data_IF_680603557275
#
_entry.id   IF_680603557275
#
_cell.length_a   1.000
_cell.length_b   1.000
_cell.length_c   1.000
_cell.angle_alpha   90.00
_cell.angle_beta   90.00
_cell.angle_gamma   90.00
#
_symmetry.space_group_name_H-M   'P 1'
#
loop_
_entity.id
_entity.type
_entity.pdbx_description
1 polymer ?
#
# COMPACT_ATOMS: atom_id res chain seq x y z
N UNK A 1 -15.54 16.79 76.97
CA UNK A 1 -15.75 18.30 76.26
C UNK A 1 -14.12 18.51 75.54
N UNK A 2 -13.34 18.72 77.15
CA UNK A 2 -12.14 19.56 76.55
C UNK A 2 -11.20 18.43 76.01
N UNK A 3 -11.38 17.13 75.94
CA UNK A 3 -10.60 15.93 75.47
C UNK A 3 -11.69 15.60 73.98
N UNK A 4 -12.26 16.29 73.68
CA UNK A 4 -12.99 15.80 72.28
C UNK A 4 -12.30 17.39 71.75
N UNK A 5 -12.37 18.07 72.06
CA UNK A 5 -11.87 19.46 71.46
C UNK A 5 -10.38 19.36 71.03
N UNK A 6 -9.80 18.64 71.79
CA UNK A 6 -8.27 18.67 71.73
C UNK A 6 -8.83 17.87 70.03
N UNK A 7 -9.28 16.43 70.39
CA UNK A 7 -9.03 15.43 69.23
C UNK A 7 -9.81 16.40 68.03
N UNK A 8 -10.56 16.78 67.98
CA UNK A 8 -10.88 17.52 66.87
C UNK A 8 -9.83 18.65 66.03
N UNK A 9 -9.57 19.49 67.19
CA UNK A 9 -8.38 20.42 66.71
C UNK A 9 -7.24 19.53 66.14
N UNK A 10 -6.84 18.43 66.70
CA UNK A 10 -5.61 17.88 66.04
C UNK A 10 -6.32 17.11 64.43
N UNK A 11 -7.43 16.39 64.12
CA UNK A 11 -7.96 15.85 63.41
C UNK A 11 -7.91 16.90 62.16
N UNK A 12 -8.37 18.16 62.46
CA UNK A 12 -8.60 19.89 61.80
C UNK A 12 -7.17 20.33 61.22
N UNK A 13 -5.84 19.81 62.15
CA UNK A 13 -4.81 19.90 61.59
C UNK A 13 -4.32 19.24 60.65
N UNK A 14 -4.31 17.42 60.81
CA UNK A 14 -4.26 16.99 59.84
C UNK A 14 -4.68 16.54 58.49
N UNK A 15 -6.10 17.40 58.60
CA UNK A 15 -6.44 17.02 57.42
C UNK A 15 -6.31 18.38 56.88
N UNK A 16 -5.86 19.78 57.06
CA UNK A 16 -5.50 20.54 56.80
C UNK A 16 -4.44 20.89 55.87
N UNK A 17 -2.88 19.66 56.81
CA UNK A 17 -1.96 18.96 56.02
C UNK A 17 -2.18 18.28 54.88
N UNK A 18 -2.85 17.01 54.57
CA UNK A 18 -3.21 16.16 54.08
C UNK A 18 -3.96 16.85 52.38
N UNK A 19 -4.49 17.92 52.59
CA UNK A 19 -4.55 18.86 51.55
C UNK A 19 -4.07 19.55 51.44
N UNK A 20 -3.20 20.13 52.18
CA UNK A 20 -2.10 21.26 51.53
C UNK A 20 -1.06 20.13 50.61
N UNK A 21 -0.56 19.22 51.06
CA UNK A 21 0.30 18.16 50.67
C UNK A 21 -0.95 17.72 48.93
N UNK A 22 -2.03 17.15 48.94
CA UNK A 22 -2.79 16.58 47.68
C UNK A 22 -2.92 18.26 46.56
N UNK A 23 -2.74 19.41 47.04
CA UNK A 23 -3.11 20.56 46.10
C UNK A 23 -1.84 20.62 46.12
N UNK A 24 -0.52 20.61 46.46
CA UNK A 24 1.07 20.55 45.57
C UNK A 24 1.07 18.89 44.78
N UNK A 25 0.76 18.41 45.34
CA UNK A 25 0.98 17.09 44.13
C UNK A 25 0.00 17.17 42.91
N UNK A 26 -0.94 17.76 42.95
CA UNK A 26 -1.72 17.94 41.61
C UNK A 26 -1.38 19.19 41.09
N UNK A 27 -0.57 20.07 41.34
CA UNK A 27 0.23 21.04 40.87
C UNK A 27 1.17 20.99 39.99
N UNK A 28 1.68 19.67 40.59
CA UNK A 28 3.10 19.31 40.32
C UNK A 28 2.38 18.28 38.72
N UNK A 29 1.51 17.62 39.10
CA UNK A 29 1.38 16.47 37.88
C UNK A 29 0.56 17.82 36.89
N UNK A 30 0.24 18.88 37.37
CA UNK A 30 -0.57 19.49 36.31
C UNK A 30 0.37 20.39 35.11
N UNK A 31 1.76 20.59 35.76
CA UNK A 31 2.61 21.92 35.59
C UNK A 31 3.59 20.22 34.52
N UNK A 32 3.69 19.07 34.89
CA UNK A 32 3.81 17.76 34.29
C UNK A 32 3.26 17.51 32.67
N UNK A 33 1.77 17.43 32.73
CA UNK A 33 0.89 17.24 31.92
C UNK A 33 0.89 18.71 31.18
N UNK A 34 1.45 20.15 31.39
CA UNK A 34 1.30 21.12 30.44
C UNK A 34 2.28 20.64 29.48
N UNK A 35 3.28 20.65 30.13
CA UNK A 35 4.78 20.52 29.63
C UNK A 35 5.00 19.39 28.45
N UNK A 36 4.31 18.12 29.02
CA UNK A 36 3.75 16.86 27.99
C UNK A 36 2.95 17.51 26.58
N UNK A 37 2.06 17.72 26.95
CA UNK A 37 1.51 18.71 26.27
C UNK A 37 1.89 19.58 25.11
N UNK A 38 2.60 20.47 25.51
CA UNK A 38 3.35 21.17 25.26
C UNK A 38 4.30 20.58 23.77
N UNK A 39 4.92 19.79 24.42
CA UNK A 39 6.09 18.73 23.77
C UNK A 39 5.74 17.80 22.03
N UNK A 40 4.59 17.21 22.69
CA UNK A 40 3.58 16.75 21.50
C UNK A 40 3.24 17.51 20.63
N UNK A 41 2.54 19.05 21.18
CA UNK A 41 2.61 19.76 19.79
C UNK A 41 3.23 20.15 19.23
N UNK A 42 4.77 20.18 19.55
CA UNK A 42 5.60 20.73 18.89
C UNK A 42 6.17 19.42 18.06
N UNK A 43 6.08 18.46 18.32
CA UNK A 43 6.46 17.27 17.54
C UNK A 43 5.65 17.02 16.29
N UNK A 44 4.30 17.14 17.02
CA UNK A 44 3.04 16.64 15.94
C UNK A 44 3.20 18.05 15.08
N UNK A 45 3.63 19.55 15.58
CA UNK A 45 3.57 20.55 14.25
C UNK A 45 5.07 20.32 12.99
N UNK A 46 6.08 19.68 13.76
CA UNK A 46 6.78 19.35 12.93
C UNK A 46 7.05 17.70 12.12
N UNK A 47 6.34 17.21 12.38
CA UNK A 47 5.44 16.11 11.65
C UNK A 47 5.10 16.67 10.70
N UNK A 48 4.01 17.35 10.96
CA UNK A 48 3.00 17.92 9.39
C UNK A 48 4.04 18.26 9.05
N UNK A 49 4.63 19.20 8.87
CA UNK A 49 5.46 20.20 8.03
C UNK A 49 6.33 19.02 7.44
N UNK A 50 6.81 18.20 7.69
CA UNK A 50 7.80 16.76 7.16
C UNK A 50 6.61 16.21 6.39
N UNK A 51 5.60 16.16 6.89
CA UNK A 51 4.47 15.63 5.70
C UNK A 51 4.09 16.17 4.25
N UNK A 52 3.98 17.34 4.95
CA UNK A 52 4.11 18.51 3.43
C UNK A 52 5.17 18.41 2.66
N UNK A 53 6.25 18.22 2.96
CA UNK A 53 7.44 19.08 2.40
C UNK A 53 7.56 17.29 1.68
N UNK A 54 7.23 16.01 1.83
CA UNK A 54 7.50 14.82 1.38
C UNK A 54 6.56 14.56 0.90
N UNK A 55 5.16 15.10 0.28
CA UNK A 55 4.12 15.02 -0.24
C UNK A 55 4.61 15.69 -1.66
N UNK A 56 5.01 17.20 -1.64
CA UNK A 56 5.53 17.87 -2.52
C UNK A 56 6.58 17.26 -3.49
N UNK A 57 7.78 16.45 -2.59
CA UNK A 57 8.64 15.63 -3.17
C UNK A 57 8.28 14.77 -4.01
N UNK A 58 7.50 13.80 -3.54
CA UNK A 58 6.55 12.78 -4.00
C UNK A 58 5.83 13.79 -5.39
N UNK A 59 5.14 14.23 -5.67
CA UNK A 59 4.76 15.23 -6.32
C UNK A 59 5.49 15.47 -7.74
N UNK A 60 6.67 16.21 -7.43
CA UNK A 60 7.95 16.61 -8.47
C UNK A 60 8.68 15.53 -9.09
N UNK A 61 8.78 14.19 -7.93
CA UNK A 61 9.17 12.94 -8.29
C UNK A 61 7.99 12.16 -9.65
N UNK A 62 6.69 12.28 -9.24
CA UNK A 62 5.82 12.41 -10.12
C UNK A 62 5.72 12.74 -11.58
N UNK A 63 5.93 13.94 -11.31
CA UNK A 63 6.22 14.91 -12.83
C UNK A 63 7.45 14.56 -13.58
N UNK A 64 8.51 14.00 -13.11
CA UNK A 64 9.71 13.81 -13.66
C UNK A 64 9.93 12.43 -14.19
N UNK A 65 8.95 11.46 -13.54
CA UNK A 65 8.81 10.09 -14.19
C UNK A 65 7.82 10.48 -15.34
N UNK A 66 6.53 11.22 -15.46
CA UNK A 66 5.84 11.45 -16.43
C UNK A 66 6.37 12.10 -17.74
N UNK A 67 8.15 13.04 -16.99
CA UNK A 67 8.68 13.62 -18.16
C UNK A 67 9.62 12.74 -18.97
N UNK A 68 10.06 11.61 -18.49
CA UNK A 68 10.91 10.30 -18.73
C UNK A 68 9.98 9.81 -19.63
N UNK A 69 9.05 9.15 -19.12
CA UNK A 69 8.00 7.91 -19.83
C UNK A 69 7.97 9.34 -21.23
N UNK A 70 7.48 10.03 -21.75
CA UNK A 70 7.07 10.84 -22.36
C UNK A 70 8.21 11.09 -23.15
N UNK A 71 9.34 11.66 -23.10
CA UNK A 71 11.30 11.50 -23.75
C UNK A 71 11.16 10.22 -23.99
N UNK A 72 11.10 9.00 -23.32
CA UNK A 72 11.24 7.47 -23.79
C UNK A 72 10.62 7.17 -25.05
N UNK A 73 8.56 7.85 -25.02
CA UNK A 73 7.98 7.21 -26.01
C UNK A 73 8.69 8.20 -26.77
N UNK A 74 8.78 9.32 -27.38
CA UNK A 74 9.56 10.41 -28.67
C UNK A 74 10.52 9.53 -28.70
N UNK A 75 11.50 9.28 -28.32
CA UNK A 75 13.08 8.71 -28.43
C UNK A 75 12.00 6.85 -29.49
N UNK A 76 11.44 6.44 -29.27
CA UNK A 76 10.57 5.19 -29.42
C UNK A 76 10.17 5.32 -30.10
N UNK A 77 9.24 6.45 -30.37
CA UNK A 77 8.37 6.66 -31.84
C UNK A 77 10.11 6.98 -33.22
N UNK A 78 10.67 8.32 -32.77
CA UNK A 78 11.76 8.41 -33.86
C UNK A 78 12.91 6.79 -34.14
N UNK A 79 12.95 5.77 -33.15
CA UNK A 79 13.64 4.75 -33.55
C UNK A 79 12.52 3.80 -34.50
N UNK A 80 11.24 4.01 -34.42
CA UNK A 80 10.48 3.13 -35.00
C UNK A 80 10.18 3.83 -36.86
N UNK A 81 10.28 4.71 -36.69
CA UNK A 81 10.83 5.22 -38.12
C UNK A 81 11.71 5.37 -38.47
N UNK A 82 12.85 4.73 -38.37
CA UNK A 82 14.10 4.38 -38.70
C UNK A 82 13.91 2.64 -39.04
N UNK A 83 12.75 1.89 -38.71
CA UNK A 83 12.84 0.51 -38.62
C UNK A 83 11.70 0.04 -39.85
N UNK A 84 10.72 0.68 -40.28
CA UNK A 84 9.65 0.57 -41.04
C UNK A 84 9.95 -0.97 -42.34
N UNK A 85 10.12 -2.24 -41.65
CA UNK A 85 10.37 -2.87 -42.06
C UNK A 85 9.29 -3.62 -41.20
N UNK A 86 7.98 -3.66 -41.46
CA UNK A 86 6.66 -4.58 -41.11
C UNK A 86 7.39 -5.85 -39.81
N UNK A 87 7.27 -5.83 -39.35
CA UNK A 87 6.22 -6.40 -38.19
C UNK A 87 5.04 -6.23 -37.47
N UNK A 88 3.89 -6.51 -37.97
CA UNK A 88 2.93 -6.12 -37.50
C UNK A 88 2.44 -7.00 -36.73
N UNK A 89 2.52 -6.73 -35.15
CA UNK A 89 2.79 -7.46 -34.09
C UNK A 89 0.79 -7.88 -34.24
N UNK A 90 0.85 -9.18 -34.55
CA UNK A 90 -0.68 -9.83 -34.21
C UNK A 90 -1.04 -9.18 -32.51
N UNK A 91 -1.98 -8.59 -32.51
CA UNK A 91 -2.93 -8.74 -31.38
C UNK A 91 -3.10 -9.70 -30.76
N UNK A 92 -2.08 -9.70 -29.21
CA UNK A 92 -1.98 -11.16 -28.35
C UNK A 92 -3.43 -11.87 -28.29
N UNK A 93 -4.11 -12.87 -28.56
CA UNK A 93 -5.10 -13.73 -28.29
C UNK A 93 -5.35 -14.31 -27.04
N UNK A 94 -5.37 -13.46 -25.90
CA UNK A 94 -5.40 -14.02 -24.56
C UNK A 94 -6.41 -15.18 -24.00
N UNK A 95 -7.04 -15.69 -25.09
CA UNK A 95 -8.01 -16.55 -24.63
C UNK A 95 -8.01 -17.80 -24.62
N UNK A 96 -6.66 -18.87 -24.34
CA UNK A 96 -5.84 -19.48 -23.86
C UNK A 96 -5.06 -19.80 -22.64
N UNK A 97 -4.98 -17.93 -22.38
CA UNK A 97 -4.45 -17.39 -21.19
C UNK A 97 -5.08 -17.97 -19.28
N UNK A 98 -4.41 -18.24 -18.87
CA UNK A 98 -4.98 -17.94 -17.32
C UNK A 98 -4.50 -16.92 -16.41
N UNK A 99 -5.19 -15.71 -16.46
CA UNK A 99 -4.29 -14.63 -15.90
C UNK A 99 -5.16 -14.60 -13.97
N UNK A 100 -3.39 -14.32 -12.84
CA UNK A 100 -4.12 -14.13 -11.48
C UNK A 100 -3.57 -12.81 -11.73
N UNK A 101 -4.65 -11.65 -11.01
CA UNK A 101 -3.73 -10.40 -10.76
C UNK A 101 -4.15 -10.29 -9.30
N UNK A 102 -3.05 -10.12 -8.49
CA UNK A 102 -2.54 -9.75 -6.80
C UNK A 102 -2.47 -8.61 -6.71
N UNK A 103 -3.27 -8.00 -5.90
CA UNK A 103 -2.98 -6.74 -5.51
C UNK A 103 -3.81 -5.73 -6.19
N UNK A 104 -3.49 -4.13 -6.31
CA UNK A 104 -3.82 -3.08 -6.71
C UNK A 104 -5.11 -2.87 -6.05
N UNK A 105 -5.46 -1.38 -6.64
CA UNK A 105 -7.16 -0.63 -6.17
C UNK A 105 -7.96 -1.69 -6.89
N UNK A 106 -9.09 -2.05 -6.72
CA UNK A 106 -10.48 -2.07 -7.35
C UNK A 106 -10.90 -1.75 -8.34
N UNK A 107 -10.88 -0.43 -8.56
CA UNK A 107 -11.14 0.57 -10.02
C UNK A 107 -10.28 -0.47 -11.18
N UNK A 108 -8.70 -0.20 -10.94
CA UNK A 108 -7.70 -0.47 -11.53
C UNK A 108 -8.10 -1.80 -11.87
N UNK A 109 -8.34 -3.06 -10.78
CA UNK A 109 -8.28 -4.06 -11.49
C UNK A 109 -9.57 -4.38 -11.90
N UNK A 110 -10.96 -3.65 -11.66
CA UNK A 110 -11.62 -3.82 -12.63
C UNK A 110 -11.76 -3.54 -14.46
N UNK A 111 -11.34 -2.79 -14.48
CA UNK A 111 -10.33 -1.96 -15.83
C UNK A 111 -9.75 -2.64 -16.59
N UNK A 112 -9.18 -3.06 -15.85
CA UNK A 112 -7.78 -4.32 -16.75
C UNK A 112 -8.15 -5.63 -16.84
N UNK A 113 -9.43 -5.73 -16.21
CA UNK A 113 -9.98 -6.91 -16.75
C UNK A 113 -10.80 -6.56 -17.68
N UNK A 114 -11.95 -5.70 -17.74
CA UNK A 114 -12.81 -5.92 -18.64
C UNK A 114 -11.67 -5.20 -20.11
N UNK A 115 -10.61 -4.53 -19.82
CA UNK A 115 -9.87 -4.38 -21.12
C UNK A 115 -9.57 -5.33 -22.07
N UNK A 116 -8.92 -5.94 -21.31
CA UNK A 116 -8.35 -7.63 -21.54
C UNK A 116 -9.28 -8.42 -21.80
N UNK A 117 -10.42 -8.43 -21.45
CA UNK A 117 -11.58 -9.64 -21.51
C UNK A 117 -12.40 -8.90 -23.36
N UNK A 118 -12.35 -7.56 -23.62
CA UNK A 118 -13.40 -6.87 -24.74
C UNK A 118 -12.19 -6.99 -25.84
N UNK A 119 -11.07 -6.37 -25.44
CA UNK A 119 -9.89 -6.12 -26.45
C UNK A 119 -9.50 -7.12 -27.17
N UNK A 120 -8.91 -8.14 -25.80
CA UNK A 120 -7.79 -8.89 -26.19
C UNK A 120 -8.45 -10.39 -25.98
N UNK A 121 -9.95 -11.04 -25.37
CA UNK A 121 -10.14 -12.17 -25.51
C UNK A 121 -10.00 -13.13 -24.30
N UNK A 122 -9.59 -12.02 -23.05
CA UNK A 122 -9.40 -13.03 -21.81
C UNK A 122 -10.33 -13.73 -21.45
N UNK A 123 -10.65 -14.84 -21.30
CA UNK A 123 -11.71 -15.69 -20.76
C UNK A 123 -12.02 -16.05 -19.02
N UNK A 124 -10.06 -16.18 -18.53
CA UNK A 124 -10.10 -16.97 -17.45
C UNK A 124 -9.25 -15.96 -16.45
N UNK A 125 -10.08 -15.84 -15.62
CA UNK A 125 -8.75 -14.82 -14.52
C UNK A 125 -9.05 -15.30 -13.17
N UNK A 126 -8.07 -14.95 -12.19
CA UNK A 126 -8.26 -14.98 -11.28
C UNK A 126 -7.90 -13.89 -10.31
N UNK A 127 -9.46 -13.00 -9.35
CA UNK A 127 -8.52 -11.49 -8.38
C UNK A 127 -7.98 -12.39 -7.07
N UNK A 128 -6.91 -11.62 -6.52
CA UNK A 128 -6.56 -11.44 -4.85
C UNK A 128 -6.59 -10.08 -4.78
N UNK A 129 -7.72 -9.68 -3.85
CA UNK A 129 -7.39 -8.80 -3.59
C UNK A 129 -6.11 -8.40 -2.32
N UNK A 130 -6.26 -7.15 -2.44
CA UNK A 130 -4.88 -6.78 -1.20
C UNK A 130 -5.60 -7.30 0.58
N UNK A 131 -4.76 -7.58 1.17
CA UNK A 131 -5.24 -8.52 2.45
C UNK A 131 -5.65 -7.49 3.73
N UNK A 132 -5.67 -6.27 2.88
CA UNK A 132 -6.68 -5.36 4.19
C UNK A 132 -8.03 -5.87 3.74
N UNK A 133 -8.82 -6.21 3.17
CA UNK A 133 -9.94 -6.59 2.29
C UNK A 133 -10.00 -7.81 2.38
N UNK A 134 -9.27 -9.08 2.44
CA UNK A 134 -9.71 -10.39 2.69
C UNK A 134 -8.45 -10.76 3.88
N UNK A 135 -8.62 -11.41 4.77
CA UNK A 135 -7.95 -12.64 5.39
C UNK A 135 -7.64 -13.73 4.56
N UNK A 136 -6.60 -13.55 3.27
CA UNK A 136 -5.59 -14.56 2.99
C UNK A 136 -4.71 -15.86 3.63
N UNK A 137 -5.27 -16.99 3.52
CA UNK A 137 -4.13 -17.80 3.73
C UNK A 137 -3.32 -18.40 2.52
N UNK A 138 -2.03 -18.74 3.01
CA UNK A 138 -0.82 -19.07 1.83
C UNK A 138 -1.90 -20.34 1.41
N UNK A 139 -3.14 -21.12 2.41
CA UNK A 139 -3.39 -22.57 1.02
C UNK A 139 -4.43 -21.83 0.57
N UNK A 140 -5.49 -20.80 0.82
CA UNK A 140 -6.26 -20.22 -0.38
C UNK A 140 -5.56 -19.49 -1.26
N UNK A 141 -4.52 -18.59 -1.14
CA UNK A 141 -3.73 -18.32 -2.23
C UNK A 141 -3.26 -19.20 -3.32
N UNK A 142 -2.56 -20.13 -2.67
CA UNK A 142 -2.18 -21.11 -3.48
C UNK A 142 -3.31 -21.75 -4.09
N UNK A 143 -4.50 -22.18 -4.03
CA UNK A 143 -5.95 -23.09 -4.52
C UNK A 143 -5.91 -21.77 -5.60
N UNK A 144 -5.85 -20.72 -5.03
CA UNK A 144 -6.71 -19.48 -6.71
C UNK A 144 -5.99 -19.37 -7.55
N UNK A 145 -4.28 -19.44 -7.42
CA UNK A 145 -3.21 -18.76 -8.42
C UNK A 145 -2.65 -20.30 -9.15
N UNK A 146 -2.71 -21.83 -8.26
CA UNK A 146 -2.31 -22.70 -9.14
C UNK A 146 -2.28 -22.91 -10.68
N UNK A 147 -3.60 -22.86 -10.92
CA UNK A 147 -3.92 -22.94 -12.80
C UNK A 147 -3.66 -21.52 -12.92
N UNK A 148 -2.70 -20.69 -12.90
CA UNK A 148 -2.50 -19.37 -13.62
C UNK A 148 -1.68 -19.57 -14.51
N UNK A 149 -1.73 -19.07 -15.87
CA UNK A 149 -0.53 -19.23 -16.44
C UNK A 149 0.27 -17.93 -16.16
N UNK A 150 -0.23 -16.95 -16.29
CA UNK A 150 0.51 -15.44 -15.66
C UNK A 150 0.10 -14.76 -14.01
N UNK A 151 0.63 -14.90 -13.18
CA UNK A 151 0.43 -14.29 -12.00
C UNK A 151 1.09 -12.92 -11.92
N UNK A 152 0.59 -11.48 -11.74
CA UNK A 152 0.42 -10.54 -12.29
C UNK A 152 0.40 -9.87 -10.76
N UNK A 153 0.92 -8.84 -10.52
CA UNK A 153 1.42 -8.62 -8.99
C UNK A 153 1.27 -6.84 -9.29
N UNK A 154 0.22 -6.48 -8.59
CA UNK A 154 0.62 -5.01 -8.80
C UNK A 154 1.00 -4.25 -7.14
N UNK A 155 2.01 -3.79 -6.90
CA UNK A 155 2.04 -3.27 -5.74
C UNK A 155 1.85 -1.93 -5.45
N UNK A 156 0.83 -1.61 -6.20
CA UNK A 156 0.26 0.04 -5.87
C UNK A 156 -0.63 -0.56 -5.33
N UNK A 157 -0.60 -0.03 -3.61
CA UNK A 157 -1.65 0.06 -2.51
C UNK A 157 -2.03 -1.90 -1.84
N UNK A 158 -0.60 -2.23 -1.74
CA UNK A 158 -0.22 -4.01 -1.54
C UNK A 158 0.05 -3.99 -0.32
N UNK A 159 -0.12 -4.67 0.71
CA UNK A 159 1.03 -4.94 1.64
C UNK A 159 1.77 -5.94 1.35
N UNK A 160 3.40 -5.82 1.51
CA UNK A 160 4.26 -6.28 1.22
C UNK A 160 4.32 -7.90 1.85
N UNK A 161 3.65 -8.43 2.52
CA UNK A 161 3.33 -9.59 2.99
C UNK A 161 2.77 -10.72 2.01
N UNK A 162 1.80 -10.42 1.46
CA UNK A 162 1.40 -10.70 0.19
C UNK A 162 1.54 -11.07 -0.81
N UNK A 163 2.58 -9.96 -0.85
CA UNK A 163 3.87 -10.34 -2.49
C UNK A 163 5.23 -10.96 -1.89
N UNK A 164 5.43 -11.45 -0.66
CA UNK A 164 6.35 -12.54 -0.22
C UNK A 164 5.18 -13.96 0.03
N UNK A 165 3.99 -13.87 0.58
CA UNK A 165 3.38 -15.10 0.25
C UNK A 165 3.44 -15.92 -1.45
N UNK A 166 3.16 -14.41 -2.50
CA UNK A 166 3.20 -15.27 -3.85
C UNK A 166 4.65 -15.90 -4.17
N UNK A 167 5.78 -15.27 -4.15
CA UNK A 167 6.88 -15.44 -4.33
C UNK A 167 7.55 -16.82 -3.44
N UNK A 168 6.78 -16.73 -2.04
CA UNK A 168 7.54 -17.86 -0.95
C UNK A 168 6.65 -19.14 -1.94
N UNK A 169 5.78 -19.03 -2.60
CA UNK A 169 4.34 -20.41 -3.19
C UNK A 169 5.34 -20.19 -4.13
N UNK A 170 5.94 -19.49 -5.35
CA UNK A 170 6.57 -19.53 -6.40
C UNK A 170 7.96 -20.10 -5.99
N UNK A 171 8.85 -19.89 -5.43
CA UNK A 171 10.03 -20.53 -4.90
C UNK A 171 9.85 -22.03 -4.25
N UNK A 172 8.69 -22.45 -3.75
CA UNK A 172 8.34 -23.59 -3.49
C UNK A 172 7.35 -24.66 -4.38
N UNK A 173 7.91 -24.13 -5.84
CA UNK A 173 7.30 -25.20 -6.80
C UNK A 173 5.98 -25.26 -6.83
N UNK A 174 4.91 -24.32 -5.78
CA UNK A 174 3.93 -24.56 -5.56
C UNK A 174 2.46 -23.86 -6.46
N UNK A 175 3.38 -22.83 -7.32
CA UNK A 175 2.46 -21.97 -8.70
C UNK A 175 3.55 -22.48 -9.85
N UNK A 176 2.81 -22.86 -11.01
CA UNK A 176 3.16 -23.35 -12.59
C UNK A 176 3.36 -22.03 -13.53
N UNK A 177 2.71 -21.21 -13.37
CA UNK A 177 2.75 -20.26 -13.77
C UNK A 177 3.87 -19.18 -13.76
N UNK A 178 4.26 -18.23 -14.13
CA UNK A 178 5.04 -17.21 -14.59
C UNK A 178 4.67 -16.07 -13.38
N UNK A 179 5.33 -15.45 -12.43
CA UNK A 179 5.39 -14.47 -11.66
C UNK A 179 6.12 -13.25 -11.87
N UNK A 180 5.15 -12.39 -11.90
CA UNK A 180 5.38 -10.69 -12.72
C UNK A 180 4.91 -9.74 -11.93
N UNK A 181 5.97 -9.09 -11.00
CA UNK A 181 5.86 -7.85 -10.49
C UNK A 181 5.87 -6.20 -11.01
N UNK A 182 4.55 -6.14 -10.96
CA UNK A 182 4.55 -4.29 -11.93
C UNK A 182 4.26 -3.14 -10.80
N UNK A 183 5.25 -2.39 -11.30
CA UNK A 183 5.04 -1.47 -10.10
C UNK A 183 4.30 -0.10 -10.75
N UNK A 184 3.64 -0.57 -11.84
CA UNK A 184 2.47 0.62 -12.04
C UNK A 184 1.32 0.36 -11.97
N UNK A 185 0.89 1.69 -11.60
CA UNK A 185 -0.88 2.15 -10.82
C UNK A 185 -1.93 2.46 -11.82
N UNK A 186 -1.48 2.65 -12.64
CA UNK A 186 -2.89 2.74 -13.91
C UNK A 186 -3.32 1.77 -14.92
N UNK A 187 -4.04 1.69 -15.29
CA UNK A 187 -4.91 0.44 -16.12
C UNK A 187 -4.12 0.31 -17.22
N UNK A 188 -3.44 1.50 -18.12
CA UNK A 188 -2.58 1.40 -19.52
C UNK A 188 -1.20 0.42 -19.23
N UNK A 189 -1.08 0.46 -18.13
CA UNK A 189 0.54 0.03 -18.17
C UNK A 189 0.54 -1.24 -17.69
N UNK A 190 -0.14 -1.20 -16.42
CA UNK A 190 -0.70 -2.80 -16.42
C UNK A 190 -0.70 -3.70 -17.25
N UNK A 191 -1.97 -3.57 -18.48
CA UNK A 191 -2.76 -4.17 -19.68
C UNK A 191 -1.44 -4.43 -20.58
N UNK A 192 -0.67 -2.94 -20.97
CA UNK A 192 0.65 -3.30 -21.98
C UNK A 192 1.40 -4.51 -21.09
N UNK A 193 1.82 -4.47 -19.82
CA UNK A 193 3.07 -5.47 -18.99
C UNK A 193 2.37 -6.94 -19.32
N UNK A 194 0.77 -7.24 -19.34
CA UNK A 194 0.77 -8.34 -18.86
C UNK A 194 0.44 -9.03 -20.55
N UNK A 195 0.36 -8.32 -21.73
CA UNK A 195 0.45 -8.39 -23.06
C UNK A 195 2.04 -8.67 -23.79
N UNK A 196 2.50 -8.04 -23.10
CA UNK A 196 4.40 -7.97 -22.95
C UNK A 196 4.21 -9.42 -22.96
N UNK A 197 4.13 -9.92 -21.56
CA UNK A 197 4.93 -11.38 -20.87
C UNK A 197 3.81 -12.32 -21.39
N UNK A 198 2.52 -12.52 -21.42
CA UNK A 198 2.21 -13.43 -22.96
C UNK A 198 2.65 -13.64 -23.90
N UNK A 199 3.10 -12.81 -24.74
CA UNK A 199 4.04 -12.74 -26.46
C UNK A 199 5.33 -13.21 -25.62
N UNK A 200 5.77 -13.03 -24.59
CA UNK A 200 7.22 -13.76 -24.06
C UNK A 200 6.79 -15.11 -23.54
N UNK A 201 6.01 -15.90 -22.96
CA UNK A 201 5.44 -17.32 -23.09
C UNK A 201 5.07 -17.95 -24.44
N UNK A 202 4.69 -17.34 -25.40
CA UNK A 202 4.41 -18.44 -26.49
C UNK A 202 5.69 -18.36 -27.47
#
# INVERSE_FOLDING_TARGET
MRRENERLVQRLAKLRADYNRLKRDTDELLRYADRELSELKQTNSGLAREFDDLQLRVWELEQQVDELLLYIAQMAAVNRRGDEALVVEAVPDLSAVSLGIVGGHEATRREVIEELTTEYGLRRWVEVPPTWESSLTKVVLKGKLERCDLIVIITGYMNHSLTHAVFGLKAAGALAGEVVLLNFRGKSGVVREVLRQVAMLR
#
